data_IF_769406532040
#
_entry.id   IF_769406532040
#
_cell.length_a   1.000
_cell.length_b   1.000
_cell.length_c   1.000
_cell.angle_alpha   90.00
_cell.angle_beta   90.00
_cell.angle_gamma   90.00
#
_symmetry.space_group_name_H-M   'P 1'
#
loop_
_entity.id
_entity.type
_entity.pdbx_description
1 polymer ?
#
# COMPACT_ATOMS: atom_id res chain seq x y z
N UNK A 1 41.79 -47.65 -66.44
CA UNK A 1 41.86 -47.75 -65.01
C UNK A 1 41.92 -46.62 -64.51
N UNK A 2 40.65 -45.84 -63.80
CA UNK A 2 40.69 -44.43 -62.85
C UNK A 2 40.40 -44.99 -61.83
N UNK A 3 41.17 -44.33 -60.63
CA UNK A 3 40.86 -44.69 -59.30
C UNK A 3 40.42 -42.99 -59.07
N UNK A 4 38.67 -43.36 -58.63
CA UNK A 4 38.15 -42.12 -57.70
C UNK A 4 38.58 -41.98 -56.60
N UNK A 5 39.75 -41.20 -56.14
CA UNK A 5 39.82 -40.71 -54.57
C UNK A 5 38.21 -40.12 -53.82
N UNK A 6 37.39 -40.68 -53.00
CA UNK A 6 36.65 -39.91 -52.20
C UNK A 6 37.23 -39.24 -51.27
N UNK A 7 36.65 -37.39 -50.89
CA UNK A 7 37.40 -36.57 -50.26
C UNK A 7 35.90 -36.66 -49.24
N UNK A 8 36.83 -37.36 -47.71
CA UNK A 8 35.15 -37.67 -46.58
C UNK A 8 35.78 -36.28 -45.68
N UNK A 9 34.33 -35.54 -45.65
CA UNK A 9 34.42 -34.15 -45.31
C UNK A 9 34.07 -34.28 -43.61
N UNK A 10 35.19 -33.98 -42.99
CA UNK A 10 34.65 -34.24 -41.39
C UNK A 10 34.09 -33.31 -40.90
N UNK A 11 33.22 -32.71 -40.63
CA UNK A 11 31.71 -31.77 -39.87
C UNK A 11 32.27 -32.07 -38.10
N UNK A 12 33.38 -31.23 -37.78
CA UNK A 12 33.31 -31.61 -36.45
C UNK A 12 32.07 -30.86 -35.60
N UNK A 13 31.16 -31.00 -34.71
CA UNK A 13 30.33 -30.34 -34.22
C UNK A 13 30.36 -29.66 -32.97
N UNK A 14 30.48 -28.38 -33.49
CA UNK A 14 30.31 -27.53 -32.51
C UNK A 14 29.92 -27.32 -31.20
N UNK A 15 30.20 -27.90 -29.71
CA UNK A 15 29.48 -27.55 -28.91
C UNK A 15 29.31 -26.37 -28.36
N UNK A 16 28.19 -26.06 -28.21
CA UNK A 16 27.84 -24.16 -27.58
C UNK A 16 28.21 -24.68 -26.41
N UNK A 17 29.63 -24.28 -25.70
CA UNK A 17 29.08 -23.92 -24.40
C UNK A 17 28.12 -23.08 -24.07
N UNK A 18 27.48 -23.52 -23.45
CA UNK A 18 26.47 -22.91 -22.66
C UNK A 18 27.23 -21.71 -21.56
N UNK A 19 27.42 -20.84 -21.60
CA UNK A 19 27.87 -20.15 -20.00
C UNK A 19 27.39 -19.76 -18.93
N UNK A 20 27.32 -20.46 -18.03
CA UNK A 20 26.17 -20.50 -16.72
C UNK A 20 26.30 -18.95 -16.48
N UNK A 21 24.60 -18.47 -16.78
CA UNK A 21 24.02 -17.19 -16.03
C UNK A 21 24.85 -16.81 -14.84
N UNK A 22 25.92 -16.24 -14.11
CA UNK A 22 26.28 -15.71 -13.20
C UNK A 22 25.04 -14.92 -12.61
N UNK A 23 24.08 -16.22 -11.39
CA UNK A 23 23.44 -15.38 -10.61
C UNK A 23 23.59 -14.32 -10.27
N UNK A 24 23.10 -12.96 -10.36
CA UNK A 24 23.91 -11.94 -9.61
C UNK A 24 23.37 -12.00 -8.13
N UNK A 25 24.29 -11.24 -7.10
CA UNK A 25 23.51 -11.43 -5.72
C UNK A 25 22.31 -10.84 -5.80
N UNK A 26 21.70 -11.28 -5.26
CA UNK A 26 20.31 -10.87 -4.47
C UNK A 26 21.17 -9.42 -3.63
N UNK A 27 19.70 -8.09 -4.16
CA UNK A 27 20.40 -6.53 -3.97
C UNK A 27 20.08 -6.90 -2.12
N UNK A 28 20.65 -6.03 -1.19
CA UNK A 28 20.26 -5.85 -0.26
C UNK A 28 19.88 -4.52 -0.03
N UNK A 29 18.52 -4.34 -0.09
CA UNK A 29 17.32 -3.67 0.33
C UNK A 29 16.74 -3.25 1.91
N UNK A 30 16.90 -1.76 2.17
CA UNK A 30 16.43 -1.40 3.85
C UNK A 30 15.35 -0.68 2.83
N UNK A 31 14.03 -0.38 3.50
CA UNK A 31 12.62 -0.05 2.96
C UNK A 31 12.35 0.64 3.93
N UNK A 32 12.32 2.64 3.97
CA UNK A 32 11.69 2.73 5.11
C UNK A 32 10.55 3.46 5.09
N UNK A 33 9.77 3.23 3.87
CA UNK A 33 8.74 3.52 3.16
C UNK A 33 7.59 1.99 3.57
N UNK A 34 6.72 1.99 4.01
CA UNK A 34 6.07 0.40 4.37
C UNK A 34 4.80 0.35 2.57
N UNK A 35 4.23 1.32 1.90
CA UNK A 35 3.88 1.26 0.45
C UNK A 35 4.89 0.88 -0.25
N UNK A 36 6.05 1.55 -0.10
CA UNK A 36 7.57 0.79 -1.08
C UNK A 36 7.68 -0.92 -0.71
N UNK A 37 7.97 -1.00 0.47
CA UNK A 37 8.27 -2.31 1.10
C UNK A 37 7.07 -3.52 1.31
N UNK A 38 5.72 -2.69 0.58
CA UNK A 38 4.55 -4.12 0.69
C UNK A 38 4.55 -4.00 -0.91
N UNK A 39 5.35 -3.07 -2.22
CA UNK A 39 5.35 -3.30 -3.15
C UNK A 39 6.66 -4.34 -3.28
N UNK A 40 7.58 -4.27 -3.01
CA UNK A 40 8.66 -5.03 -2.84
C UNK A 40 8.22 -6.30 -2.86
N UNK A 41 7.62 -6.96 -1.32
CA UNK A 41 6.76 -8.31 -1.30
C UNK A 41 6.10 -8.79 -2.10
N UNK A 42 5.18 -8.29 -3.00
CA UNK A 42 4.62 -8.86 -3.91
C UNK A 42 5.14 -8.78 -4.89
N UNK A 43 6.23 -7.97 -5.59
CA UNK A 43 7.31 -8.66 -6.75
C UNK A 43 8.10 -9.60 -6.72
N UNK A 44 8.20 -10.38 -5.07
CA UNK A 44 9.10 -11.25 -4.36
C UNK A 44 9.95 -11.05 -4.07
N UNK A 45 10.22 -9.82 -3.54
CA UNK A 45 11.59 -9.39 -3.30
C UNK A 45 11.31 -8.64 -1.68
N UNK A 46 11.90 -9.53 -0.73
CA UNK A 46 12.19 -9.36 0.79
C UNK A 46 13.20 -8.13 1.12
N UNK A 47 12.67 -7.05 1.81
CA UNK A 47 13.89 -6.40 1.95
C UNK A 47 14.74 -6.58 3.19
N UNK A 48 15.85 -6.61 3.25
CA UNK A 48 16.38 -7.17 4.50
C UNK A 48 16.03 -6.50 6.28
N UNK A 49 15.56 -5.44 6.09
CA UNK A 49 15.38 -4.26 6.94
C UNK A 49 13.98 -3.29 6.34
N UNK A 50 13.22 -3.36 7.53
CA UNK A 50 12.24 -1.69 7.25
C UNK A 50 12.59 -1.36 8.64
N UNK A 51 11.15 0.08 8.57
CA UNK A 51 11.25 0.16 10.31
C UNK A 51 9.65 0.20 10.69
N UNK A 52 9.50 0.30 11.86
CA UNK A 52 8.09 0.21 12.43
C UNK A 52 7.29 -1.16 12.19
N UNK A 53 7.93 -2.86 12.48
CA UNK A 53 7.32 -3.46 12.44
C UNK A 53 5.72 -3.69 13.07
N UNK A 54 5.79 -3.43 13.96
CA UNK A 54 4.54 -3.06 14.79
C UNK A 54 3.36 -2.20 14.00
N UNK A 55 4.02 -0.82 13.71
CA UNK A 55 2.88 -0.62 12.72
C UNK A 55 2.38 -1.41 10.97
N UNK A 56 3.36 -2.33 10.78
CA UNK A 56 3.35 -3.36 9.60
C UNK A 56 2.30 -4.24 10.31
N UNK A 57 2.53 -4.97 11.64
CA UNK A 57 1.54 -6.02 12.41
C UNK A 57 0.10 -5.50 12.04
N UNK A 58 -0.01 -3.86 12.73
CA UNK A 58 -0.95 -3.44 12.82
C UNK A 58 -2.12 -2.68 11.72
N UNK A 59 -1.08 -2.42 10.70
CA UNK A 59 -1.84 -1.16 10.04
C UNK A 59 -1.85 -2.13 8.44
N UNK A 60 -0.50 -2.65 8.00
CA UNK A 60 -0.55 -3.28 6.41
C UNK A 60 -0.76 -4.76 6.53
N UNK A 61 -0.36 -5.34 7.48
CA UNK A 61 -1.62 -6.52 7.49
C UNK A 61 -1.29 -7.77 6.49
N UNK A 62 -1.23 -7.36 5.33
CA UNK A 62 -1.23 -7.77 3.88
C UNK A 62 -0.59 -7.09 2.92
N UNK A 63 0.52 -7.37 2.46
CA UNK A 63 1.28 -8.93 2.97
C UNK A 63 2.08 -8.93 3.75
N UNK A 64 1.58 -10.60 4.81
CA UNK A 64 2.65 -10.68 5.77
C UNK A 64 4.28 -10.06 5.69
N UNK A 65 4.37 -9.86 6.42
CA UNK A 65 5.94 -9.65 6.78
C UNK A 65 6.57 -10.71 6.78
N UNK A 66 7.66 -11.19 6.30
CA UNK A 66 8.59 -12.51 6.70
C UNK A 66 9.29 -12.18 8.12
N UNK A 67 9.64 -13.47 8.44
CA UNK A 67 9.88 -12.90 10.06
C UNK A 67 11.53 -12.76 10.01
N UNK A 68 12.12 -13.04 8.86
CA UNK A 68 13.64 -12.93 8.51
C UNK A 68 13.88 -11.26 8.88
N UNK A 69 12.60 -10.32 7.83
CA UNK A 69 13.07 -8.91 8.07
C UNK A 69 13.54 -8.51 9.05
N UNK A 70 14.52 -7.68 9.72
CA UNK A 70 14.94 -6.74 10.41
C UNK A 70 14.06 -5.46 10.44
N UNK A 71 13.52 -4.83 11.75
CA UNK A 71 12.63 -3.78 12.23
C UNK A 71 14.49 -3.06 12.28
N UNK A 72 14.31 -2.34 11.91
CA UNK A 72 15.32 -0.85 12.63
C UNK A 72 14.48 0.06 13.24
N UNK A 73 13.11 -0.28 13.38
CA UNK A 73 13.22 0.78 14.88
C UNK A 73 11.80 2.28 14.50
N UNK A 74 11.74 3.26 14.72
CA UNK A 74 10.62 4.09 13.97
C UNK A 74 12.19 4.84 12.69
N UNK A 75 10.80 5.46 12.08
CA UNK A 75 10.84 5.90 10.82
C UNK A 75 11.90 7.42 10.88
N UNK A 76 11.64 8.09 12.10
CA UNK A 76 12.28 9.56 11.97
C UNK A 76 13.74 9.18 12.65
N UNK A 77 14.21 7.97 13.78
CA UNK A 77 15.15 7.40 14.20
C UNK A 77 15.42 6.05 14.38
N UNK A 78 16.09 5.82 12.70
CA UNK A 78 15.92 4.57 12.34
C UNK A 78 17.99 4.13 13.47
N UNK A 79 17.85 2.66 13.36
CA UNK A 79 19.27 2.68 14.19
C UNK A 79 20.29 2.10 13.15
N UNK A 80 20.77 3.86 13.47
CA UNK A 80 21.90 3.19 12.45
C UNK A 80 23.14 2.35 12.41
N UNK A 81 23.60 1.92 13.63
CA UNK A 81 24.67 0.59 14.31
C UNK A 81 23.92 -0.68 13.23
N UNK A 82 22.30 -1.14 13.63
CA UNK A 82 21.76 -2.34 12.87
C UNK A 82 21.91 -1.95 11.66
N UNK A 83 21.44 -0.73 11.21
CA UNK A 83 21.47 -0.43 9.09
C UNK A 83 23.02 -0.59 8.88
N UNK A 84 24.06 -0.07 9.45
CA UNK A 84 25.95 -0.54 9.20
C UNK A 84 25.88 -1.99 9.23
N UNK A 85 25.22 -2.85 10.29
CA UNK A 85 25.68 -4.03 10.36
C UNK A 85 25.26 -4.95 9.27
N UNK A 86 23.64 -4.98 8.57
CA UNK A 86 23.29 -5.31 7.65
C UNK A 86 23.49 -5.08 6.77
N UNK A 87 24.76 -4.09 6.18
CA UNK A 87 25.53 -3.52 4.87
C UNK A 87 24.31 -3.47 4.06
N UNK A 88 23.40 -2.84 3.75
CA UNK A 88 22.27 -2.60 2.46
C UNK A 88 23.12 -2.28 1.12
N UNK A 89 23.16 -3.04 0.21
CA UNK A 89 23.44 -2.09 -0.92
C UNK A 89 22.55 -0.55 -1.40
N UNK A 90 21.31 -0.40 -0.97
CA UNK A 90 20.42 0.38 -1.00
C UNK A 90 19.51 0.88 0.14
N UNK A 91 19.21 2.16 0.87
CA UNK A 91 17.90 2.88 1.27
C UNK A 91 16.95 3.10 0.18
N UNK A 92 16.23 2.58 0.28
CA UNK A 92 14.51 3.07 0.12
C UNK A 92 14.25 3.82 0.97
N UNK A 93 13.35 5.19 0.58
CA UNK A 93 13.02 6.15 1.40
C UNK A 93 12.01 7.06 0.64
N UNK A 94 11.48 7.97 1.74
CA UNK A 94 10.27 8.89 1.35
C UNK A 94 10.74 10.01 1.37
N UNK A 95 10.10 11.08 0.54
CA UNK A 95 10.48 12.63 0.64
C UNK A 95 10.39 13.44 2.10
N UNK A 96 9.18 12.56 3.24
CA UNK A 96 9.07 13.18 3.99
C UNK A 96 10.70 12.85 5.51
N UNK A 97 11.18 11.94 5.03
CA UNK A 97 12.99 11.46 5.68
C UNK A 97 13.83 12.27 5.06
N UNK A 98 13.89 12.94 4.21
CA UNK A 98 14.59 14.27 3.54
C UNK A 98 15.79 14.93 4.82
N UNK A 99 15.21 15.25 5.91
CA UNK A 99 15.52 15.94 7.14
C UNK A 99 16.74 14.65 7.16
N UNK A 100 16.83 13.29 7.65
CA UNK A 100 17.63 12.70 7.76
C UNK A 100 18.41 11.90 7.04
N UNK A 101 17.67 11.92 5.34
CA UNK A 101 18.65 11.35 4.34
C UNK A 101 20.20 11.53 4.30
N UNK A 102 21.14 12.79 4.74
CA UNK A 102 22.11 12.92 5.13
C UNK A 102 22.76 11.90 6.36
N UNK A 103 22.04 11.37 7.07
CA UNK A 103 22.63 10.04 7.94
C UNK A 103 22.54 8.60 7.50
N UNK A 104 21.51 8.30 6.44
CA UNK A 104 20.91 7.43 5.82
C UNK A 104 21.95 7.20 4.80
N UNK A 105 22.53 8.11 4.15
CA UNK A 105 23.87 8.45 3.10
C UNK A 105 25.30 7.97 3.50
N UNK A 106 25.20 8.19 4.79
CA UNK A 106 26.73 7.24 5.35
C UNK A 106 26.48 5.82 5.69
N UNK A 107 25.20 5.30 5.46
CA UNK A 107 25.50 3.50 5.51
C UNK A 107 25.57 3.42 4.31
N UNK A 108 24.51 3.67 3.31
CA UNK A 108 24.27 3.23 1.62
C UNK A 108 23.69 4.03 1.22
N UNK A 109 23.96 4.19 0.12
CA UNK A 109 23.42 5.21 -1.44
C UNK A 109 21.28 4.65 -0.70
N UNK A 110 20.84 6.40 -1.09
CA UNK A 110 19.40 6.56 -0.67
C UNK A 110 18.86 6.94 -1.98
N UNK A 111 17.77 6.12 -2.40
CA UNK A 111 16.79 6.55 -3.54
C UNK A 111 15.67 6.73 -2.52
N UNK A 112 14.98 7.87 -2.94
CA UNK A 112 13.39 8.64 -2.41
C UNK A 112 12.65 8.14 -3.42
N UNK A 113 11.59 7.57 -3.23
CA UNK A 113 10.43 7.70 -3.89
C UNK A 113 9.30 7.84 -3.35
N UNK A 114 8.47 9.15 -3.85
CA UNK A 114 7.16 10.09 -2.90
C UNK A 114 6.21 9.40 -3.31
N UNK A 115 5.32 8.40 -2.69
CA UNK A 115 4.09 7.59 -2.93
C UNK A 115 3.08 8.80 -2.90
N UNK A 116 3.32 9.77 -1.62
CA UNK A 116 2.59 10.70 -1.12
C UNK A 116 3.34 12.27 -1.64
N UNK A 117 2.65 13.15 -1.96
CA UNK A 117 3.12 14.23 -2.07
C UNK A 117 2.30 15.53 -2.24
N UNK A 118 2.65 16.59 -2.48
CA UNK A 118 1.29 17.84 -2.35
C UNK A 118 0.24 17.81 -3.31
N UNK A 119 1.00 17.45 -4.55
CA UNK A 119 0.47 16.83 -5.91
C UNK A 119 -0.66 15.86 -5.53
N UNK A 120 -1.23 14.97 -4.64
CA UNK A 120 -1.61 13.99 -4.12
C UNK A 120 -1.40 13.16 -4.95
N UNK A 121 -2.30 12.22 -5.99
CA UNK A 121 -2.43 11.23 -7.37
C UNK A 121 -1.69 9.89 -6.79
N UNK A 122 -2.22 9.22 -5.04
CA UNK A 122 -1.38 8.69 -4.69
C UNK A 122 -1.01 7.05 -5.72
N UNK A 123 -2.37 7.07 -6.01
CA UNK A 123 -2.58 5.69 -7.52
C UNK A 123 -1.12 5.70 -8.04
N UNK A 124 -1.26 7.11 -9.21
CA UNK A 124 -0.03 7.09 -10.03
C UNK A 124 1.08 7.00 -9.68
N UNK A 125 1.42 7.67 -8.73
CA UNK A 125 2.48 7.47 -7.50
C UNK A 125 2.84 5.91 -7.58
N UNK A 126 2.11 5.07 -6.88
CA UNK A 126 1.83 4.20 -7.21
C UNK A 126 1.99 2.93 -8.19
N UNK A 127 1.65 3.50 -8.92
CA UNK A 127 2.06 2.87 -10.50
C UNK A 127 3.71 3.07 -10.86
N UNK A 128 4.03 4.56 -11.19
CA UNK A 128 4.96 5.10 -11.17
C UNK A 128 6.42 4.18 -10.19
N UNK A 129 6.64 4.15 -8.90
CA UNK A 129 6.94 3.48 -7.86
C UNK A 129 6.94 2.14 -8.42
N UNK A 130 6.15 1.53 -8.55
CA UNK A 130 6.16 0.00 -8.93
C UNK A 130 6.63 -0.31 -9.86
N UNK A 131 6.86 0.27 -10.90
CA UNK A 131 7.64 0.46 -12.27
C UNK A 131 9.29 0.54 -12.06
N UNK A 132 9.30 1.37 -11.12
CA UNK A 132 11.19 2.23 -10.94
C UNK A 132 11.18 0.72 -10.15
N UNK A 133 10.45 0.32 -8.94
CA UNK A 133 11.23 -1.09 -7.97
C UNK A 133 11.22 -2.02 -8.81
N UNK A 134 10.25 -2.47 -9.90
CA UNK A 134 10.67 -3.80 -11.08
C UNK A 134 11.87 -3.38 -10.99
N UNK A 135 12.21 -2.41 -12.01
CA UNK A 135 13.74 -1.92 -12.86
C UNK A 135 14.47 -2.12 -11.94
N UNK A 136 14.48 -1.52 -10.50
CA UNK A 136 15.94 -1.60 -9.83
C UNK A 136 15.87 -3.15 -9.29
N UNK A 137 14.97 -4.43 -9.37
CA UNK A 137 15.67 -5.65 -8.89
C UNK A 137 14.79 -6.37 -9.71
N UNK A 138 15.08 -5.93 -11.17
CA UNK A 138 14.88 -7.04 -12.18
C UNK A 138 13.49 -8.04 -12.59
N UNK A 139 12.35 -7.34 -12.32
CA UNK A 139 10.95 -7.77 -11.87
C UNK A 139 10.05 -7.12 -12.97
N UNK A 140 10.49 -6.18 -13.97
CA UNK A 140 9.75 -5.40 -14.76
C UNK A 140 8.01 -6.06 -15.02
N UNK A 141 8.46 -7.66 -15.96
CA UNK A 141 7.08 -8.45 -15.74
C UNK A 141 6.04 -8.72 -15.05
N UNK A 142 6.45 -8.79 -13.58
CA UNK A 142 5.84 -9.06 -12.49
C UNK A 142 5.39 -7.44 -12.20
N UNK A 143 6.32 -6.32 -12.03
CA UNK A 143 5.61 -4.97 -12.09
C UNK A 143 4.51 -4.93 -12.72
N UNK A 144 4.41 -4.95 -13.94
CA UNK A 144 3.09 -5.34 -14.89
C UNK A 144 2.26 -5.99 -14.84
N UNK A 145 2.36 -7.05 -14.24
CA UNK A 145 1.58 -8.23 -13.95
C UNK A 145 0.43 -7.72 -12.62
N UNK A 146 1.35 -7.15 -11.57
CA UNK A 146 0.64 -6.15 -10.87
C UNK A 146 -0.13 -5.54 -11.17
N UNK A 147 0.49 -4.37 -11.81
CA UNK A 147 -0.66 -3.08 -12.23
C UNK A 147 -1.83 -3.61 -12.98
N UNK A 148 -1.89 -4.60 -13.77
CA UNK A 148 -2.88 -5.30 -14.98
C UNK A 148 -3.44 -5.45 -13.77
N UNK A 149 -3.12 -6.89 -12.70
CA UNK A 149 -4.02 -7.08 -11.50
C UNK A 149 -4.87 -6.38 -11.20
N UNK A 150 -4.49 -5.06 -10.76
CA UNK A 150 -4.96 -4.36 -9.86
C UNK A 150 -6.31 -3.72 -10.75
N UNK A 151 -5.84 -3.40 -11.58
CA UNK A 151 -6.89 -2.45 -12.55
C UNK A 151 -7.84 -3.80 -13.01
N UNK A 152 -7.87 -4.73 -13.28
CA UNK A 152 -8.51 -5.79 -13.29
C UNK A 152 -9.23 -6.05 -12.29
N UNK A 153 -8.63 -5.86 -10.98
CA UNK A 153 -9.63 -6.56 -9.87
C UNK A 153 -10.77 -5.03 -9.29
N UNK A 154 -9.79 -4.10 -9.88
CA UNK A 154 -11.00 -2.82 -9.09
C UNK A 154 -12.13 -2.89 -10.18
N UNK A 155 -11.92 -2.76 -10.96
CA UNK A 155 -12.79 -3.08 -12.44
C UNK A 155 -13.65 -4.32 -12.13
N UNK A 156 -13.45 -5.45 -11.57
CA UNK A 156 -14.60 -6.22 -10.98
C UNK A 156 -15.24 -5.90 -9.66
N UNK A 157 -14.79 -5.41 -9.01
CA UNK A 157 -15.24 -4.63 -7.37
C UNK A 157 -16.28 -3.44 -7.90
N UNK A 158 -15.91 -2.46 -8.90
CA UNK A 158 -16.75 -2.01 -9.62
C UNK A 158 -17.95 -2.05 -10.34
N UNK A 159 -17.91 -3.78 -10.97
CA UNK A 159 -19.65 -4.55 -10.83
C UNK A 159 -20.08 -5.05 -10.42
N UNK A 160 -19.42 -5.49 -9.61
CA UNK A 160 -20.26 -6.31 -8.07
C UNK A 160 -20.97 -5.02 -7.31
N UNK A 161 -20.31 -3.42 -7.45
CA UNK A 161 -21.01 -2.86 -6.11
C UNK A 161 -22.24 -1.89 -7.25
N UNK A 162 -21.86 -1.92 -8.62
CA UNK A 162 -22.76 -1.02 -9.18
C UNK A 162 -24.35 -0.54 -8.77
N UNK A 163 -24.97 -2.35 -8.43
CA UNK A 163 -26.33 -2.06 -7.95
C UNK A 163 -26.50 -1.38 -6.49
N UNK A 164 -25.54 -1.52 -5.72
CA UNK A 164 -25.54 -0.96 -4.31
C UNK A 164 -25.21 0.09 -3.85
N UNK A 165 -24.30 1.19 -4.93
CA UNK A 165 -23.40 2.13 -4.33
C UNK A 165 -24.16 3.84 -4.21
N UNK A 166 -25.75 3.59 -4.31
CA UNK A 166 -26.40 5.22 -3.76
C UNK A 166 -25.85 6.24 -2.89
N UNK A 167 -24.91 5.17 -1.87
CA UNK A 167 -24.83 6.51 -0.63
C UNK A 167 -23.10 6.66 -0.66
N UNK A 168 -23.15 8.02 -0.58
CA UNK A 168 -22.04 8.42 0.19
C UNK A 168 -21.21 8.00 1.15
N UNK A 169 -20.06 7.47 1.32
CA UNK A 169 -19.54 7.01 2.31
C UNK A 169 -18.22 7.84 2.92
N UNK A 170 -18.43 8.00 4.55
CA UNK A 170 -16.82 8.21 5.15
C UNK A 170 -16.18 7.49 5.24
N UNK A 171 -14.91 7.70 4.91
CA UNK A 171 -13.51 6.97 5.49
C UNK A 171 -13.11 7.05 6.32
N UNK A 172 -12.85 6.66 7.87
CA UNK A 172 -12.12 7.17 8.52
C UNK A 172 -11.15 6.06 9.34
N UNK A 173 -10.21 6.73 10.39
CA UNK A 173 -9.25 6.34 11.40
C UNK A 173 -9.71 7.06 12.92
N UNK A 174 -9.84 6.66 14.00
CA UNK A 174 -9.83 7.27 15.28
C UNK A 174 -8.75 7.44 15.81
N UNK A 175 -8.52 8.99 16.04
CA UNK A 175 -7.37 9.28 16.94
C UNK A 175 -7.48 9.29 18.44
N UNK A 176 -8.67 9.64 18.64
CA UNK A 176 -9.41 9.41 20.26
C UNK A 176 -10.55 9.46 20.03
N UNK A 177 -11.75 9.11 21.05
CA UNK A 177 -13.40 9.14 21.51
C UNK A 177 -13.95 10.04 20.49
N UNK A 178 -13.34 11.74 20.46
CA UNK A 178 -14.01 13.23 20.03
C UNK A 178 -13.11 12.85 18.39
N UNK A 179 -11.90 12.52 18.34
CA UNK A 179 -11.33 13.03 16.91
C UNK A 179 -11.20 11.96 15.90
N UNK A 180 -10.93 12.74 14.41
CA UNK A 180 -11.12 11.17 13.76
C UNK A 180 -9.81 11.96 12.46
N UNK A 181 -9.58 11.22 11.71
CA UNK A 181 -8.87 11.42 10.97
C UNK A 181 -9.81 10.97 9.28
N UNK A 182 -10.24 12.27 8.85
CA UNK A 182 -11.00 11.74 7.53
C UNK A 182 -10.42 11.87 6.10
N UNK A 183 -10.69 10.71 5.44
CA UNK A 183 -9.82 10.52 4.53
C UNK A 183 -10.90 11.51 3.59
N UNK A 184 -9.76 12.12 2.17
CA UNK A 184 -10.73 12.75 1.19
C UNK A 184 -9.59 12.98 -0.18
N UNK A 185 -9.59 14.02 -0.58
CA UNK A 185 -9.39 14.26 -2.27
C UNK A 185 -7.61 13.65 -2.86
N UNK A 186 -6.83 13.80 -1.52
CA UNK A 186 -5.51 13.49 -1.98
C UNK A 186 -5.51 11.96 -1.21
N UNK A 187 -6.34 11.19 -0.71
CA UNK A 187 -5.67 9.75 0.00
C UNK A 187 -6.37 8.91 -0.95
N UNK A 188 -5.54 7.69 -0.96
CA UNK A 188 -5.20 6.97 -1.61
C UNK A 188 -7.73 6.21 -1.94
N UNK A 189 -7.75 6.58 -0.80
CA UNK A 189 -9.19 5.62 -0.66
C UNK A 189 -9.93 6.70 -1.30
N UNK A 190 -9.50 7.67 -1.41
CA UNK A 190 -10.02 8.41 -2.83
C UNK A 190 -10.00 8.08 -4.25
N UNK A 191 -8.73 7.96 -4.32
CA UNK A 191 -8.81 6.97 -5.70
C UNK A 191 -9.23 5.81 -6.06
N UNK A 192 -9.23 5.05 -4.80
CA UNK A 192 -9.99 3.35 -5.03
C UNK A 192 -11.47 4.04 -5.13
N UNK A 193 -12.27 4.54 -4.53
CA UNK A 193 -13.63 4.97 -4.62
C UNK A 193 -14.24 5.53 -5.89
N UNK A 194 -13.17 6.28 -6.62
CA UNK A 194 -13.49 6.99 -8.05
C UNK A 194 -12.89 5.57 -8.87
N UNK A 195 -12.44 4.40 -8.82
CA UNK A 195 -11.95 3.03 -9.91
C UNK A 195 -13.16 2.30 -9.77
N UNK A 196 -13.67 2.14 -8.31
CA UNK A 196 -14.73 1.55 -7.66
C UNK A 196 -16.12 1.83 -8.40
N UNK A 197 -16.47 3.26 -7.82
CA UNK A 197 -17.83 3.60 -8.86
C UNK A 197 -18.05 4.18 -7.12
N UNK A 198 -17.55 4.44 -6.22
CA UNK A 198 -18.35 4.66 -5.05
C UNK A 198 -17.65 6.77 -4.34
N UNK A 199 -18.72 7.37 -4.08
CA UNK A 199 -18.71 7.97 -3.52
C UNK A 199 -18.45 8.93 -2.26
N UNK A 200 -17.37 9.70 -2.22
CA UNK A 200 -16.86 9.60 -0.91
C UNK A 200 -17.45 11.39 -0.39
N UNK A 201 -18.18 10.81 1.13
CA UNK A 201 -19.29 12.29 1.77
C UNK A 201 -18.00 13.28 2.60
N UNK A 202 -16.49 12.88 2.28
CA UNK A 202 -16.02 14.21 2.47
C UNK A 202 -15.01 15.07 1.11
N UNK A 203 -15.54 16.02 1.39
CA UNK A 203 -15.55 17.23 0.01
C UNK A 203 -14.76 18.06 0.21
N UNK A 204 -14.23 18.36 1.81
CA UNK A 204 -13.71 19.68 1.78
C UNK A 204 -11.80 18.83 1.60
N UNK A 205 -11.04 20.20 1.54
CA UNK A 205 -9.94 20.17 1.69
C UNK A 205 -9.26 19.18 2.76
N UNK A 206 -7.70 18.59 1.87
CA UNK A 206 -7.29 17.50 2.95
C UNK A 206 -5.90 18.00 3.18
N UNK A 207 -5.09 17.96 3.95
CA UNK A 207 -3.60 17.73 4.05
C UNK A 207 -2.78 16.89 2.88
N UNK A 208 -1.48 16.82 2.61
CA UNK A 208 -0.78 15.89 1.71
C UNK A 208 -0.80 14.76 1.84
N UNK A 209 -1.21 14.28 2.86
CA UNK A 209 -1.39 13.17 2.96
C UNK A 209 -2.83 12.62 2.49
N UNK A 210 -3.65 13.07 2.39
CA UNK A 210 -4.73 13.30 1.68
C UNK A 210 -5.92 12.78 3.13
N UNK A 211 -6.10 13.14 4.30
CA UNK A 211 -6.92 13.31 5.18
C UNK A 211 -6.99 14.78 6.24
N UNK A 212 -8.42 15.35 6.77
CA UNK A 212 -8.19 16.22 7.41
C UNK A 212 -8.56 15.12 9.24
N UNK A 213 -7.88 16.25 10.17
CA UNK A 213 -8.20 15.62 11.59
C UNK A 213 -9.40 16.89 12.02
N UNK A 214 -10.59 16.32 12.54
CA UNK A 214 -11.50 16.55 12.85
C UNK A 214 -12.23 16.00 14.06
N UNK A 215 -13.22 16.69 14.80
CA UNK A 215 -14.03 16.62 15.80
C UNK A 215 -15.24 15.75 14.52
N UNK A 216 -15.47 13.84 15.45
CA UNK A 216 -16.54 13.55 15.28
C UNK A 216 -17.99 13.98 14.55
N UNK A 217 -18.35 15.37 15.44
CA UNK A 217 -19.46 16.10 15.16
C UNK A 217 -19.37 16.73 13.64
N UNK A 218 -18.40 16.80 13.25
CA UNK A 218 -17.86 17.59 11.77
C UNK A 218 -18.39 16.42 10.96
N UNK A 219 -18.69 14.90 11.19
CA UNK A 219 -19.04 14.08 10.21
C UNK A 219 -21.06 14.78 9.75
N UNK A 220 -21.07 15.17 10.84
CA UNK A 220 -22.95 15.24 10.98
C UNK A 220 -23.49 16.02 9.42
N UNK A 221 -22.34 16.32 8.66
CA UNK A 221 -22.95 17.46 7.74
C UNK A 221 -23.89 16.72 6.64
N UNK A 222 -24.00 15.33 6.65
CA UNK A 222 -24.00 14.71 5.43
C UNK A 222 -25.43 13.61 6.40
N UNK A 223 -26.80 13.91 6.06
CA UNK A 223 -27.84 12.93 6.48
C UNK A 223 -27.99 11.43 5.64
N UNK A 224 -27.58 11.41 4.53
CA UNK A 224 -27.69 10.16 3.92
C UNK A 224 -26.21 9.30 4.19
N UNK A 225 -24.59 10.04 4.12
CA UNK A 225 -23.68 9.28 4.22
C UNK A 225 -23.88 8.12 5.02
N UNK A 226 -22.73 7.11 4.57
CA UNK A 226 -22.73 6.23 5.78
C UNK A 226 -21.03 6.22 6.34
N UNK A 227 -20.72 5.87 7.18
CA UNK A 227 -19.86 5.25 8.17
C UNK A 227 -18.86 4.29 7.94
N UNK A 228 -17.54 4.52 7.58
CA UNK A 228 -16.84 2.91 7.54
C UNK A 228 -15.69 3.68 8.18
N UNK A 229 -15.31 3.02 9.23
CA UNK A 229 -14.01 3.41 10.01
C UNK A 229 -12.94 1.85 9.90
N UNK A 230 -11.86 2.64 9.97
CA UNK A 230 -11.04 1.29 10.14
C UNK A 230 -10.08 1.59 11.66
N UNK A 231 -10.36 0.01 11.86
CA UNK A 231 -9.81 -0.86 13.01
C UNK A 231 -8.01 -0.81 13.02
N UNK A 232 -7.37 -1.13 14.02
CA UNK A 232 -8.07 -1.19 15.57
C UNK A 232 -8.74 0.01 15.93
N UNK A 233 -9.76 0.29 16.75
CA UNK A 233 -9.97 1.87 17.61
C UNK A 233 -8.82 1.92 18.67
N UNK A 234 -8.69 3.49 19.19
CA UNK A 234 -8.07 3.40 19.64
C UNK A 234 -8.36 2.97 21.59
N UNK A 235 -7.35 2.27 22.10
CA UNK A 235 -7.77 2.05 23.69
C UNK A 235 -9.01 2.67 24.48
N UNK A 236 -10.16 1.68 24.54
CA UNK A 236 -11.25 2.54 25.60
C UNK A 236 -11.94 3.05 24.65
N UNK A 237 -11.88 3.23 23.54
CA UNK A 237 -12.48 3.95 22.67
C UNK A 237 -13.89 3.85 22.51
N UNK A 238 -14.08 2.35 22.05
CA UNK A 238 -15.60 1.68 21.86
C UNK A 238 -16.40 1.96 22.88
N UNK A 239 -15.79 2.08 24.02
CA UNK A 239 -16.95 1.74 25.10
C UNK A 239 -16.96 3.68 25.09
N UNK A 240 -16.22 4.48 25.20
CA UNK A 240 -16.42 6.03 25.10
C UNK A 240 -17.46 6.62 23.97
N UNK A 241 -17.26 5.57 22.89
CA UNK A 241 -18.49 6.12 21.82
C UNK A 241 -19.70 5.99 21.52
N UNK A 242 -19.88 4.34 22.64
CA UNK A 242 -21.43 4.31 22.55
C UNK A 242 -21.78 4.91 23.89
N UNK A 243 -21.58 5.35 24.72
CA UNK A 243 -22.15 6.67 25.63
C UNK A 243 -22.06 7.65 25.49
N UNK A 244 -21.54 8.29 24.30
CA UNK A 244 -21.44 9.99 23.65
C UNK A 244 -22.76 9.85 23.17
N UNK A 245 -23.61 11.32 23.58
CA UNK A 245 -24.28 11.97 23.39
C UNK A 245 -24.04 12.31 21.85
N UNK A 246 -23.03 13.17 21.63
CA UNK A 246 -22.50 13.34 19.72
C UNK A 246 -22.56 12.06 19.02
N UNK A 247 -21.86 11.25 19.50
CA UNK A 247 -21.87 10.05 18.84
C UNK A 247 -23.77 8.81 18.50
N UNK A 248 -24.29 9.37 19.57
CA UNK A 248 -25.61 8.19 19.04
C UNK A 248 -26.87 9.43 18.69
N UNK A 249 -26.06 11.19 18.35
CA UNK A 249 -26.58 12.16 17.74
C UNK A 249 -26.47 11.68 16.03
N UNK A 250 -25.73 11.27 15.55
CA UNK A 250 -24.81 11.42 14.84
C UNK A 250 -25.82 10.77 13.45
N UNK A 251 -26.01 10.53 12.18
CA UNK A 251 -26.85 10.43 11.38
C UNK A 251 -26.83 9.07 10.92
N UNK A 252 -25.55 8.80 10.63
CA UNK A 252 -25.10 7.31 10.57
C UNK A 252 -25.66 6.27 11.72
N UNK A 253 -24.60 6.84 12.62
CA UNK A 253 -25.95 6.19 13.70
C UNK A 253 -26.74 6.01 13.78
N UNK A 254 -27.73 6.85 13.66
CA UNK A 254 -28.88 6.54 14.06
C UNK A 254 -29.73 5.33 12.65
N UNK A 255 -29.22 5.94 11.87
CA UNK A 255 -29.68 5.03 10.58
C UNK A 255 -28.83 3.48 10.33
N UNK A 256 -28.37 2.95 11.45
CA UNK A 256 -27.37 1.73 11.38
C UNK A 256 -26.69 1.62 10.03
N UNK A 257 -26.32 2.63 9.94
CA UNK A 257 -25.01 2.94 8.68
C UNK A 257 -23.67 3.03 8.60
N UNK A 258 -22.89 2.08 9.57
CA UNK A 258 -21.64 2.31 10.09
C UNK A 258 -21.21 0.64 9.39
N UNK A 259 -20.00 0.99 8.94
CA UNK A 259 -19.36 -0.31 8.59
C UNK A 259 -18.11 -0.23 9.20
N UNK A 260 -17.88 -1.21 10.15
CA UNK A 260 -16.54 -1.86 10.96
C UNK A 260 -15.63 -2.49 9.69
N UNK A 261 -14.26 -1.96 9.43
CA UNK A 261 -13.29 -2.20 8.26
C UNK A 261 -12.47 -2.64 9.37
N UNK A 262 -11.69 -3.90 8.63
CA UNK A 262 -10.23 -4.14 9.10
C UNK A 262 -9.21 -3.46 9.07
N UNK A 263 -8.21 -3.44 9.84
CA UNK A 263 -7.15 -2.23 9.11
C UNK A 263 -6.56 -2.05 8.05
N UNK A 264 -6.33 -1.41 6.97
CA UNK A 264 -5.85 -0.84 5.96
C UNK A 264 -4.78 0.04 6.16
N UNK A 265 -3.73 -0.42 5.83
CA UNK A 265 -2.58 0.83 5.51
C UNK A 265 -2.92 2.03 5.07
N UNK A 266 -3.45 3.34 5.57
CA UNK A 266 -3.65 4.27 5.07
C UNK A 266 -2.89 5.11 3.68
N UNK A 267 -1.35 4.81 3.78
CA UNK A 267 -0.75 5.60 3.29
C UNK A 267 0.36 4.54 2.36
N UNK A 268 -0.28 3.20 2.32
CA UNK A 268 0.26 2.51 1.10
C UNK A 268 0.46 2.82 -0.34
N UNK A 269 0.51 1.20 -0.87
CA UNK A 269 0.31 1.76 -2.53
C UNK A 269 -0.67 0.52 -2.88
N UNK A 270 -0.47 -0.87 -4.24
CA UNK A 270 -1.61 -1.17 -4.52
C UNK A 270 -2.03 -2.63 -3.82
N UNK A 271 -0.96 -2.94 -3.15
CA UNK A 271 -1.59 -3.73 -2.02
C UNK A 271 -2.92 -3.43 -1.24
N UNK A 272 -1.93 -2.02 -0.18
CA UNK A 272 -3.17 -1.56 0.40
C UNK A 272 -4.60 -1.13 -0.13
N UNK A 273 -4.34 -0.52 -1.11
CA UNK A 273 -5.40 -0.09 -2.59
C UNK A 273 -6.41 -1.15 -2.25
N UNK A 274 -5.82 -2.22 -2.98
CA UNK A 274 -6.78 -3.49 -3.30
C UNK A 274 -7.31 -4.07 -1.71
N UNK A 275 -6.90 -4.38 -1.02
CA UNK A 275 -7.24 -4.80 0.55
C UNK A 275 -8.22 -3.57 1.25
N UNK A 276 -8.20 -2.24 0.64
CA UNK A 276 -9.63 -1.42 1.03
C UNK A 276 -10.37 -1.58 0.17
N UNK A 277 -10.71 -1.95 -1.22
CA UNK A 277 -11.32 -2.21 -2.28
C UNK A 277 -12.17 -3.47 -1.72
N UNK A 278 -11.19 -4.48 -1.36
CA UNK A 278 -12.12 -6.02 -1.04
C UNK A 278 -12.73 -6.04 0.66
N UNK A 279 -11.99 -4.92 1.74
CA UNK A 279 -13.13 -5.17 2.58
C UNK A 279 -14.15 -4.33 2.83
N UNK A 280 -13.74 -3.02 1.47
CA UNK A 280 -15.17 -2.44 1.90
C UNK A 280 -16.46 -3.28 1.04
N UNK A 281 -15.92 -3.96 -0.34
CA UNK A 281 -17.07 -4.30 -0.88
C UNK A 281 -17.44 -5.58 0.11
N UNK A 282 -16.50 -6.46 0.69
CA UNK A 282 -17.33 -7.17 1.66
C UNK A 282 -18.59 -6.22 2.60
N UNK A 283 -17.70 -5.45 3.36
CA UNK A 283 -18.77 -4.24 4.36
C UNK A 283 -20.02 -4.18 3.50
N UNK A 284 -20.12 -3.58 2.38
CA UNK A 284 -21.42 -2.79 1.56
C UNK A 284 -22.42 -4.15 1.01
N UNK A 285 -21.50 -5.50 0.71
CA UNK A 285 -22.38 -6.44 0.00
C UNK A 285 -22.96 -7.12 1.43
N UNK A 286 -22.56 -7.17 2.19
CA UNK A 286 -22.49 -8.11 3.82
C UNK A 286 -23.96 -7.26 4.47
N UNK A 287 -23.92 -5.81 4.26
CA UNK A 287 -24.92 -5.17 4.86
C UNK A 287 -26.48 -5.25 3.35
N UNK A 288 -26.79 -5.56 2.67
CA UNK A 288 -27.15 -5.53 1.77
C UNK A 288 -27.83 -6.86 1.53
N UNK A 289 -26.82 -7.75 1.88
CA UNK A 289 -28.09 -9.27 2.40
C UNK A 289 -28.54 -9.40 3.94
N UNK A 290 -28.37 -8.64 4.97
CA UNK A 290 -29.08 -8.25 5.59
C UNK A 290 -30.10 -7.22 5.81
N UNK A 291 -30.84 -6.24 5.05
CA UNK A 291 -32.09 -5.31 4.77
C UNK A 291 -32.66 -6.22 3.61
#
# INVERSE_FOLDING_TARGET
MTRRGALGLFVLPFAAIASPSATAKPLRIVCLDDGLAETLLMLGVSPVAIAGRDIWETWVVEPPLPPEIADVGTLLEPNLELLQQLRPDIILSMPYLDGIKPLLERVAPVTTIGLYTEAGQPYQRALEATRQLAGLVGKESEGEALIAATDAYFSEVRRQLAPLSARPIYVVSFMDPRNVRVYGKKSLFQEVFDRIGLANAWTAETNYWGFSTIGIDALATSSDARLAYLEPLPEGAGGTLTESPVWNAMPFVRNRSIMRLPAVHMFGAFPSATRFARVLASAITGEAARG
#
